data_IF_547184457293
#
_entry.id   IF_547184457293
#
_cell.length_a   1.000
_cell.length_b   1.000
_cell.length_c   1.000
_cell.angle_alpha   90.00
_cell.angle_beta   90.00
_cell.angle_gamma   90.00
#
_symmetry.space_group_name_H-M   'P 1'
#
loop_
_entity.id
_entity.type
_entity.pdbx_description
1 polymer ?
2 non-polymer ?
3 non-polymer ?
4 water ?
#
# COMPACT_ATOMS: atom_id res chain seq x y z
N UNK A 1 3.95 6.60 17.57
CA UNK A 1 4.35 5.19 17.79
C UNK A 1 5.11 4.64 16.59
N UNK A 2 6.05 3.74 16.84
CA UNK A 2 6.83 3.12 15.76
C UNK A 2 6.22 1.76 15.45
N UNK A 3 5.87 1.55 14.19
CA UNK A 3 5.24 0.31 13.77
C UNK A 3 6.11 -0.55 12.86
N UNK A 4 6.36 -1.78 13.30
CA UNK A 4 7.16 -2.73 12.55
C UNK A 4 6.24 -3.37 11.52
N UNK A 5 6.81 -4.04 10.54
CA UNK A 5 5.96 -4.61 9.51
C UNK A 5 5.85 -6.13 9.41
N UNK A 6 6.08 -6.83 10.52
CA UNK A 6 5.97 -8.28 10.53
C UNK A 6 4.50 -8.68 10.41
N UNK A 7 3.63 -7.72 10.71
CA UNK A 7 2.19 -7.93 10.62
C UNK A 7 1.61 -6.75 9.86
N UNK A 8 0.41 -6.92 9.30
CA UNK A 8 -0.22 -5.84 8.58
C UNK A 8 -0.38 -4.66 9.52
N UNK A 9 0.07 -3.48 9.09
CA UNK A 9 -0.06 -2.30 9.95
C UNK A 9 -1.52 -1.85 10.01
N UNK A 10 -2.32 -2.52 10.84
CA UNK A 10 -3.73 -2.18 11.00
C UNK A 10 -3.96 -1.26 12.19
N UNK A 11 -4.86 -0.30 12.03
CA UNK A 11 -5.16 0.64 13.09
C UNK A 11 -6.65 0.88 13.18
N UNK A 12 -7.07 1.36 14.33
CA UNK A 12 -8.46 1.66 14.55
C UNK A 12 -8.63 3.13 14.20
N UNK A 13 -9.62 3.42 13.37
CA UNK A 13 -9.88 4.79 12.98
C UNK A 13 -11.28 5.11 13.43
N UNK A 14 -11.55 6.39 13.63
CA UNK A 14 -12.88 6.79 14.03
C UNK A 14 -13.38 7.75 12.97
N UNK A 15 -14.56 7.45 12.42
CA UNK A 15 -15.13 8.31 11.41
C UNK A 15 -16.65 8.30 11.55
N UNK A 16 -17.19 9.46 11.93
CA UNK A 16 -18.62 9.59 12.12
C UNK A 16 -19.09 8.79 13.32
N UNK A 17 -18.36 8.90 14.43
CA UNK A 17 -18.75 8.18 15.62
C UNK A 17 -18.66 6.67 15.46
N UNK A 18 -18.19 6.22 14.31
CA UNK A 18 -18.05 4.79 14.05
C UNK A 18 -16.58 4.39 14.15
N UNK A 19 -16.32 3.19 14.65
CA UNK A 19 -14.96 2.71 14.78
C UNK A 19 -14.67 1.59 13.79
N UNK A 20 -13.75 1.85 12.87
CA UNK A 20 -13.39 0.86 11.88
C UNK A 20 -11.90 0.55 11.94
N UNK A 21 -11.53 -0.54 11.28
CA UNK A 21 -10.16 -1.00 11.22
C UNK A 21 -9.65 -0.69 9.82
N UNK A 22 -8.48 -0.07 9.72
CA UNK A 22 -7.92 0.27 8.42
C UNK A 22 -6.42 0.03 8.38
N UNK A 23 -5.92 -0.16 7.16
CA UNK A 23 -4.51 -0.44 6.91
C UNK A 23 -3.71 0.80 6.48
N UNK A 24 -2.62 1.07 7.18
CA UNK A 24 -1.74 2.20 6.83
C UNK A 24 -1.02 1.72 5.57
N UNK A 25 -1.38 2.32 4.44
CA UNK A 25 -0.87 1.93 3.13
C UNK A 25 -0.07 3.02 2.42
N UNK A 26 1.26 2.93 2.48
CA UNK A 26 2.08 3.94 1.83
C UNK A 26 2.06 3.81 0.31
N UNK A 27 1.53 2.69 -0.18
CA UNK A 27 1.44 2.46 -1.61
C UNK A 27 0.19 3.06 -2.25
N UNK A 28 -0.74 3.53 -1.43
CA UNK A 28 -1.96 4.13 -1.96
C UNK A 28 -1.85 5.66 -1.85
N UNK A 29 -2.12 6.36 -2.95
CA UNK A 29 -2.05 7.82 -2.94
C UNK A 29 -3.27 8.38 -2.21
N UNK A 30 -4.38 7.66 -2.29
CA UNK A 30 -5.60 8.12 -1.64
C UNK A 30 -6.12 7.15 -0.60
N UNK A 31 -7.04 7.65 0.21
CA UNK A 31 -7.67 6.88 1.27
C UNK A 31 -8.96 6.28 0.71
N UNK A 32 -9.10 4.96 0.76
CA UNK A 32 -10.28 4.30 0.23
C UNK A 32 -10.90 3.41 1.29
N UNK A 33 -12.18 3.64 1.56
CA UNK A 33 -12.92 2.90 2.56
C UNK A 33 -14.03 2.05 1.98
N UNK A 34 -14.37 0.99 2.69
CA UNK A 34 -15.43 0.07 2.30
C UNK A 34 -16.77 0.80 2.30
N UNK A 35 -17.73 0.26 1.55
CA UNK A 35 -19.06 0.85 1.47
C UNK A 35 -19.59 1.24 2.85
N UNK A 36 -20.10 2.46 2.95
CA UNK A 36 -20.64 2.96 4.20
C UNK A 36 -21.36 4.28 3.91
N UNK A 37 -22.15 4.75 4.87
CA UNK A 37 -22.88 5.99 4.67
C UNK A 37 -22.19 7.19 5.32
N UNK A 38 -21.74 8.13 4.50
CA UNK A 38 -21.13 9.33 5.03
C UNK A 38 -22.02 10.50 4.63
N UNK A 39 -22.11 11.51 5.50
CA UNK A 39 -22.94 12.69 5.23
C UNK A 39 -22.27 13.64 4.25
N UNK A 40 -23.08 14.41 3.53
CA UNK A 40 -22.51 15.37 2.60
C UNK A 40 -22.70 15.08 1.13
N UNK A 41 -22.37 16.07 0.32
CA UNK A 41 -22.46 15.96 -1.11
C UNK A 41 -21.21 15.22 -1.57
N UNK A 42 -21.40 14.16 -2.34
CA UNK A 42 -20.26 13.40 -2.84
C UNK A 42 -20.28 13.45 -4.37
N UNK A 43 -19.11 13.24 -4.97
CA UNK A 43 -18.99 13.25 -6.42
C UNK A 43 -18.43 11.92 -6.91
N UNK A 44 -18.92 11.43 -8.05
CA UNK A 44 -18.44 10.15 -8.59
C UNK A 44 -17.00 10.29 -9.06
N UNK A 45 -16.20 9.25 -8.86
CA UNK A 45 -14.81 9.27 -9.30
C UNK A 45 -14.38 7.83 -9.61
N UNK A 46 -13.26 7.70 -10.30
CA UNK A 46 -12.74 6.38 -10.63
C UNK A 46 -11.28 6.31 -10.29
N UNK A 47 -10.88 5.25 -9.59
CA UNK A 47 -9.47 5.08 -9.23
C UNK A 47 -8.97 3.76 -9.78
N UNK A 48 -7.67 3.66 -9.96
CA UNK A 48 -7.09 2.44 -10.48
C UNK A 48 -6.25 1.73 -9.44
N UNK A 49 -6.41 0.42 -9.36
CA UNK A 49 -5.65 -0.36 -8.41
C UNK A 49 -4.80 -1.36 -9.17
N UNK A 50 -4.32 -2.38 -8.48
CA UNK A 50 -3.47 -3.36 -9.13
C UNK A 50 -4.24 -4.17 -10.16
N UNK A 51 -5.52 -4.43 -9.90
CA UNK A 51 -6.30 -5.22 -10.83
C UNK A 51 -7.23 -4.49 -11.78
N UNK A 52 -7.17 -3.17 -11.79
CA UNK A 52 -8.03 -2.42 -12.69
C UNK A 52 -8.64 -1.21 -12.01
N UNK A 53 -9.64 -0.62 -12.66
CA UNK A 53 -10.31 0.57 -12.15
C UNK A 53 -11.68 0.28 -11.57
N UNK A 54 -12.02 1.01 -10.51
CA UNK A 54 -13.32 0.85 -9.88
C UNK A 54 -13.97 2.22 -9.76
N UNK A 55 -15.27 2.23 -9.51
CA UNK A 55 -16.00 3.48 -9.31
C UNK A 55 -16.10 3.71 -7.81
N UNK A 56 -15.88 4.94 -7.37
CA UNK A 56 -15.97 5.26 -5.95
C UNK A 56 -16.73 6.57 -5.73
N UNK A 57 -17.13 6.82 -4.49
CA UNK A 57 -17.83 8.05 -4.14
C UNK A 57 -16.80 8.90 -3.40
N UNK A 58 -16.60 10.13 -3.87
CA UNK A 58 -15.63 11.02 -3.25
C UNK A 58 -16.26 11.98 -2.25
N UNK A 59 -15.75 11.97 -1.03
CA UNK A 59 -16.22 12.87 0.02
C UNK A 59 -15.05 13.78 0.40
N UNK A 60 -15.29 15.09 0.37
CA UNK A 60 -14.25 16.05 0.71
C UNK A 60 -14.27 16.53 2.15
N UNK A 61 -13.10 16.98 2.61
CA UNK A 61 -12.94 17.50 3.96
C UNK A 61 -13.65 16.66 5.01
N UNK A 62 -13.26 15.39 5.15
CA UNK A 62 -13.85 14.52 6.16
C UNK A 62 -12.90 14.38 7.35
N UNK A 63 -13.42 14.58 8.57
CA UNK A 63 -12.62 14.46 9.80
C UNK A 63 -12.45 13.00 10.16
N UNK A 64 -11.21 12.57 10.34
CA UNK A 64 -10.94 11.19 10.69
C UNK A 64 -9.83 11.12 11.72
N UNK A 65 -10.02 10.27 12.73
CA UNK A 65 -9.06 10.12 13.79
C UNK A 65 -8.37 8.79 13.58
N UNK A 66 -7.04 8.84 13.48
CA UNK A 66 -6.22 7.65 13.26
C UNK A 66 -5.31 7.48 14.46
N UNK A 67 -5.65 6.53 15.33
CA UNK A 67 -4.89 6.28 16.55
C UNK A 67 -4.70 7.57 17.34
N UNK A 68 -5.80 8.29 17.57
CA UNK A 68 -5.73 9.53 18.33
C UNK A 68 -5.15 10.74 17.61
N UNK A 69 -4.84 10.60 16.32
CA UNK A 69 -4.31 11.71 15.54
C UNK A 69 -5.39 12.18 14.57
N UNK A 70 -5.70 13.47 14.60
CA UNK A 70 -6.73 14.03 13.74
C UNK A 70 -6.25 14.43 12.34
N UNK A 71 -7.08 14.13 11.35
CA UNK A 71 -6.82 14.46 9.96
C UNK A 71 -8.14 14.89 9.37
N UNK A 72 -8.09 15.75 8.36
CA UNK A 72 -9.29 16.21 7.68
C UNK A 72 -8.95 16.25 6.19
N UNK A 73 -9.57 15.37 5.42
CA UNK A 73 -9.29 15.34 4.01
C UNK A 73 -10.27 14.53 3.18
N UNK A 74 -9.85 14.22 1.96
CA UNK A 74 -10.66 13.46 1.01
C UNK A 74 -10.70 11.99 1.37
N UNK A 75 -11.89 11.42 1.27
CA UNK A 75 -12.10 10.01 1.55
C UNK A 75 -12.94 9.42 0.43
N UNK A 76 -12.42 8.37 -0.19
CA UNK A 76 -13.10 7.69 -1.27
C UNK A 76 -13.77 6.44 -0.69
N UNK A 77 -15.04 6.24 -1.03
CA UNK A 77 -15.78 5.08 -0.55
C UNK A 77 -16.19 4.21 -1.75
N UNK A 78 -15.93 2.91 -1.66
CA UNK A 78 -16.27 2.01 -2.74
C UNK A 78 -15.82 0.58 -2.52
N UNK A 79 -15.93 -0.27 -3.57
CA UNK A 79 -15.55 -1.68 -3.52
C UNK A 79 -14.06 -1.96 -3.40
N UNK A 80 -13.52 -1.74 -2.21
CA UNK A 80 -12.12 -2.01 -1.95
C UNK A 80 -12.11 -3.28 -1.10
N UNK A 81 -11.09 -4.13 -1.26
CA UNK A 81 -11.02 -5.37 -0.48
C UNK A 81 -10.74 -5.11 0.99
N UNK A 82 -10.44 -3.86 1.32
CA UNK A 82 -10.14 -3.49 2.69
C UNK A 82 -9.95 -1.98 2.82
N UNK A 83 -10.21 -1.46 4.02
CA UNK A 83 -10.06 -0.04 4.28
C UNK A 83 -8.58 0.33 4.25
N UNK A 84 -8.23 1.36 3.49
CA UNK A 84 -6.83 1.77 3.45
C UNK A 84 -6.64 3.27 3.61
N UNK A 85 -5.67 3.64 4.43
CA UNK A 85 -5.37 5.03 4.66
C UNK A 85 -4.19 5.34 3.74
N UNK A 86 -4.40 6.26 2.80
CA UNK A 86 -3.33 6.60 1.87
C UNK A 86 -2.49 7.79 2.27
N UNK A 87 -1.53 8.13 1.42
CA UNK A 87 -0.64 9.26 1.67
C UNK A 87 -1.35 10.59 1.96
N UNK A 88 -2.51 10.83 1.35
CA UNK A 88 -3.22 12.09 1.58
C UNK A 88 -3.51 12.36 3.07
N UNK A 89 -3.74 11.30 3.84
CA UNK A 89 -4.00 11.43 5.27
C UNK A 89 -2.76 11.09 6.11
N UNK A 90 -1.92 10.19 5.61
CA UNK A 90 -0.70 9.83 6.33
C UNK A 90 0.21 11.05 6.55
N UNK A 91 0.32 11.90 5.53
CA UNK A 91 1.12 13.10 5.62
C UNK A 91 0.54 14.06 6.64
N UNK A 92 -0.78 14.06 6.78
CA UNK A 92 -1.40 14.96 7.73
C UNK A 92 -1.04 14.62 9.17
N UNK A 93 -0.88 13.33 9.47
CA UNK A 93 -0.54 12.94 10.83
C UNK A 93 0.96 12.77 11.01
N UNK A 94 1.73 13.29 10.06
CA UNK A 94 3.17 13.23 10.14
C UNK A 94 3.82 11.87 10.03
N UNK A 95 3.22 10.97 9.28
CA UNK A 95 3.78 9.63 9.14
C UNK A 95 4.95 9.58 8.15
N UNK A 96 5.99 8.84 8.52
CA UNK A 96 7.17 8.71 7.68
C UNK A 96 7.71 7.27 7.69
N UNK A 97 8.53 6.92 6.70
CA UNK A 97 9.13 5.60 6.64
C UNK A 97 10.58 5.73 7.12
N UNK A 98 11.03 4.75 7.90
CA UNK A 98 12.38 4.79 8.41
C UNK A 98 13.08 3.44 8.33
N UNK A 99 14.37 3.46 8.02
CA UNK A 99 15.19 2.25 7.97
C UNK A 99 16.67 2.60 7.76
N UNK B 1 17.62 5.94 6.38
CA UNK B 1 17.04 7.22 5.90
C UNK B 1 15.58 7.42 6.31
N UNK B 2 15.12 8.66 6.19
CA UNK B 2 13.74 8.99 6.53
C UNK B 2 13.03 9.47 5.28
N UNK B 3 11.97 8.76 4.90
CA UNK B 3 11.20 9.11 3.71
C UNK B 3 9.83 9.67 4.07
N UNK B 4 9.55 10.88 3.58
CA UNK B 4 8.27 11.53 3.83
C UNK B 4 7.30 11.05 2.77
N UNK B 5 6.02 11.34 2.95
CA UNK B 5 5.03 10.84 2.01
C UNK B 5 4.33 11.87 1.13
N UNK B 6 4.92 13.06 1.01
CA UNK B 6 4.33 14.10 0.16
C UNK B 6 4.19 13.54 -1.25
N UNK B 7 5.14 12.69 -1.62
CA UNK B 7 5.15 12.07 -2.94
C UNK B 7 5.28 10.55 -2.74
N UNK B 8 5.09 9.79 -3.81
CA UNK B 8 5.19 8.34 -3.72
C UNK B 8 6.58 7.93 -3.24
N UNK B 9 6.66 6.99 -2.29
CA UNK B 9 7.95 6.53 -1.76
C UNK B 9 8.71 5.64 -2.76
N UNK B 10 9.17 6.24 -3.85
CA UNK B 10 9.92 5.53 -4.89
C UNK B 10 11.38 5.39 -4.53
N UNK B 11 11.93 4.20 -4.75
CA UNK B 11 13.33 3.95 -4.46
C UNK B 11 13.96 3.12 -5.57
N UNK B 12 15.29 3.04 -5.54
CA UNK B 12 16.00 2.27 -6.55
C UNK B 12 16.29 0.89 -5.98
N UNK B 13 15.97 -0.12 -6.76
CA UNK B 13 16.21 -1.49 -6.35
C UNK B 13 17.04 -2.19 -7.40
N UNK B 14 17.84 -3.15 -6.96
CA UNK B 14 18.68 -3.90 -7.87
C UNK B 14 18.26 -5.36 -7.87
N UNK B 15 18.01 -5.89 -9.06
CA UNK B 15 17.63 -7.29 -9.21
C UNK B 15 18.17 -7.85 -10.52
N UNK B 16 19.02 -8.86 -10.41
CA UNK B 16 19.61 -9.48 -11.58
C UNK B 16 20.32 -8.47 -12.45
N UNK B 17 21.18 -7.67 -11.83
CA UNK B 17 21.91 -6.67 -12.57
C UNK B 17 21.05 -5.52 -13.06
N UNK B 18 19.74 -5.67 -12.93
CA UNK B 18 18.82 -4.62 -13.35
C UNK B 18 18.43 -3.73 -12.19
N UNK B 19 18.42 -2.43 -12.45
CA UNK B 19 18.05 -1.44 -11.45
C UNK B 19 16.69 -0.89 -11.86
N UNK B 20 15.75 -0.86 -10.92
CA UNK B 20 14.41 -0.37 -11.21
C UNK B 20 13.87 0.53 -10.11
N UNK B 21 12.82 1.27 -10.44
CA UNK B 21 12.18 2.16 -9.49
C UNK B 21 11.04 1.37 -8.86
N UNK B 22 11.01 1.31 -7.54
CA UNK B 22 9.96 0.57 -6.86
C UNK B 22 9.38 1.34 -5.68
N UNK B 23 8.11 1.08 -5.42
CA UNK B 23 7.37 1.73 -4.35
C UNK B 23 7.52 0.98 -3.02
N UNK B 24 7.84 1.71 -1.95
CA UNK B 24 7.93 1.09 -0.63
C UNK B 24 6.46 1.04 -0.21
N UNK B 25 5.93 -0.16 -0.04
CA UNK B 25 4.52 -0.30 0.25
C UNK B 25 4.15 -1.16 1.44
N UNK B 26 3.83 -0.50 2.54
CA UNK B 26 3.44 -1.17 3.77
C UNK B 26 2.08 -1.88 3.57
N UNK B 27 1.38 -1.50 2.51
CA UNK B 27 0.08 -2.08 2.22
C UNK B 27 0.14 -3.38 1.43
N UNK B 28 1.31 -3.67 0.87
CA UNK B 28 1.50 -4.89 0.10
C UNK B 28 2.13 -5.96 1.00
N UNK B 29 1.46 -7.10 1.15
CA UNK B 29 1.99 -8.19 1.97
C UNK B 29 3.25 -8.75 1.32
N UNK B 30 3.20 -8.91 0.01
CA UNK B 30 4.33 -9.44 -0.74
C UNK B 30 4.78 -8.53 -1.85
N UNK B 31 6.02 -8.71 -2.28
CA UNK B 31 6.57 -7.89 -3.33
C UNK B 31 6.06 -8.33 -4.70
N UNK B 32 5.78 -7.36 -5.56
CA UNK B 32 5.28 -7.65 -6.89
C UNK B 32 6.00 -6.78 -7.90
N UNK B 33 6.71 -7.43 -8.82
CA UNK B 33 7.44 -6.69 -9.83
C UNK B 33 6.83 -6.88 -11.21
N UNK B 34 7.07 -5.91 -12.08
CA UNK B 34 6.55 -5.96 -13.43
C UNK B 34 7.23 -7.13 -14.12
N UNK B 35 6.61 -7.61 -15.19
CA UNK B 35 7.15 -8.73 -15.96
C UNK B 35 8.64 -8.65 -16.25
N UNK B 36 9.32 -9.78 -16.06
CA UNK B 36 10.75 -9.89 -16.33
C UNK B 36 11.11 -11.38 -16.27
N UNK B 37 12.04 -11.80 -17.12
CA UNK B 37 12.46 -13.20 -17.16
C UNK B 37 13.48 -13.58 -16.10
N UNK B 38 12.99 -13.98 -14.94
CA UNK B 38 13.86 -14.39 -13.85
C UNK B 38 14.12 -15.88 -13.98
N UNK B 39 15.34 -16.32 -13.68
CA UNK B 39 15.65 -17.75 -13.79
C UNK B 39 15.11 -18.48 -12.58
N UNK B 40 14.96 -19.79 -12.70
CA UNK B 40 14.47 -20.57 -11.58
C UNK B 40 13.05 -21.09 -11.75
N UNK B 41 12.67 -22.01 -10.88
CA UNK B 41 11.33 -22.57 -10.92
C UNK B 41 10.40 -21.55 -10.26
N UNK B 42 9.13 -21.56 -10.64
CA UNK B 42 8.17 -20.64 -10.06
C UNK B 42 6.81 -21.31 -9.93
N UNK B 43 5.92 -20.69 -9.16
CA UNK B 43 4.59 -21.23 -8.94
C UNK B 43 3.52 -20.19 -9.28
N UNK B 44 2.47 -20.60 -10.03
CA UNK B 44 1.40 -19.67 -10.40
C UNK B 44 0.61 -19.23 -9.18
N UNK B 45 0.12 -18.00 -9.21
CA UNK B 45 -0.63 -17.48 -8.10
C UNK B 45 -1.53 -16.34 -8.53
N UNK B 46 -2.60 -16.12 -7.76
CA UNK B 46 -3.55 -15.05 -8.04
C UNK B 46 -3.57 -14.12 -6.82
N UNK B 47 -3.35 -12.83 -7.04
CA UNK B 47 -3.39 -11.87 -5.95
C UNK B 47 -4.40 -10.80 -6.34
N UNK B 48 -5.10 -10.28 -5.34
CA UNK B 48 -6.11 -9.28 -5.62
C UNK B 48 -5.97 -8.00 -4.83
N UNK B 49 -6.54 -6.95 -5.40
CA UNK B 49 -6.51 -5.66 -4.75
C UNK B 49 -7.65 -4.85 -5.33
N UNK B 50 -7.45 -3.54 -5.42
CA UNK B 50 -8.48 -2.69 -5.97
C UNK B 50 -8.61 -2.95 -7.46
N UNK B 51 -9.83 -3.27 -7.88
CA UNK B 51 -10.05 -3.55 -9.28
C UNK B 51 -10.09 -5.04 -9.57
N UNK B 52 -9.67 -5.87 -8.62
CA UNK B 52 -9.71 -7.30 -8.84
C UNK B 52 -8.40 -8.05 -8.68
N UNK B 53 -8.32 -9.20 -9.36
CA UNK B 53 -7.14 -10.06 -9.31
C UNK B 53 -6.29 -10.10 -10.56
N UNK B 54 -5.03 -10.45 -10.40
CA UNK B 54 -4.12 -10.60 -11.54
C UNK B 54 -3.32 -11.88 -11.27
N UNK B 55 -2.89 -12.54 -12.35
CA UNK B 55 -2.11 -13.76 -12.23
C UNK B 55 -0.64 -13.37 -12.21
N UNK B 56 0.10 -13.92 -11.27
CA UNK B 56 1.52 -13.63 -11.12
C UNK B 56 2.31 -14.93 -10.98
N UNK B 57 3.63 -14.84 -11.14
CA UNK B 57 4.50 -16.00 -10.98
C UNK B 57 5.29 -15.80 -9.69
N UNK B 58 5.22 -16.78 -8.80
CA UNK B 58 5.94 -16.67 -7.55
C UNK B 58 7.34 -17.28 -7.60
N UNK B 59 8.35 -16.47 -7.31
CA UNK B 59 9.73 -16.95 -7.27
C UNK B 59 10.18 -16.86 -5.82
N UNK B 60 10.96 -17.83 -5.38
CA UNK B 60 11.43 -17.82 -4.00
C UNK B 60 12.93 -17.58 -3.94
N UNK B 61 13.39 -17.11 -2.79
CA UNK B 61 14.81 -16.85 -2.58
C UNK B 61 15.45 -15.95 -3.65
N UNK B 62 14.84 -14.81 -3.92
CA UNK B 62 15.39 -13.89 -4.91
C UNK B 62 16.15 -12.77 -4.20
N UNK B 63 17.43 -12.59 -4.54
CA UNK B 63 18.28 -11.55 -3.94
C UNK B 63 17.91 -10.19 -4.50
N UNK B 64 17.68 -9.23 -3.61
CA UNK B 64 17.30 -7.88 -4.01
C UNK B 64 18.01 -6.83 -3.18
N UNK B 65 18.43 -5.75 -3.84
CA UNK B 65 19.09 -4.66 -3.14
C UNK B 65 18.20 -3.42 -3.15
N UNK B 66 17.76 -3.03 -1.96
CA UNK B 66 16.88 -1.89 -1.78
C UNK B 66 17.66 -0.74 -1.16
N UNK B 67 17.97 0.27 -1.96
CA UNK B 67 18.74 1.42 -1.50
C UNK B 67 19.96 0.95 -0.73
N UNK B 68 20.82 0.19 -1.41
CA UNK B 68 22.03 -0.32 -0.80
C UNK B 68 21.80 -1.26 0.37
N UNK B 69 20.59 -1.78 0.51
CA UNK B 69 20.29 -2.71 1.59
C UNK B 69 20.02 -4.10 1.03
N UNK B 70 20.73 -5.08 1.57
CA UNK B 70 20.61 -6.46 1.13
C UNK B 70 19.38 -7.14 1.69
N UNK B 71 18.64 -7.79 0.81
CA UNK B 71 17.43 -8.52 1.20
C UNK B 71 17.27 -9.70 0.26
N UNK B 72 16.69 -10.78 0.76
CA UNK B 72 16.48 -11.98 -0.05
C UNK B 72 15.15 -12.62 0.34
N UNK B 73 14.26 -12.78 -0.63
CA UNK B 73 12.98 -13.40 -0.33
C UNK B 73 12.09 -13.68 -1.52
N UNK B 74 10.82 -13.94 -1.23
CA UNK B 74 9.85 -14.22 -2.28
C UNK B 74 9.59 -12.98 -3.12
N UNK B 75 9.34 -13.19 -4.41
CA UNK B 75 9.05 -12.11 -5.33
C UNK B 75 7.98 -12.56 -6.34
N UNK B 76 6.94 -11.75 -6.51
CA UNK B 76 5.85 -12.05 -7.43
C UNK B 76 6.02 -11.24 -8.70
N UNK B 77 5.98 -11.92 -9.84
CA UNK B 77 6.14 -11.26 -11.12
C UNK B 77 4.89 -11.39 -11.98
N UNK B 78 4.36 -10.26 -12.42
CA UNK B 78 3.16 -10.28 -13.23
C UNK B 78 2.88 -8.90 -13.80
N UNK B 79 1.74 -8.74 -14.49
CA UNK B 79 1.32 -7.48 -15.12
C UNK B 79 0.89 -6.39 -14.15
N UNK B 80 1.79 -5.98 -13.27
CA UNK B 80 1.46 -4.93 -12.32
C UNK B 80 1.77 -3.56 -12.91
N UNK B 81 0.89 -2.57 -12.67
CA UNK B 81 1.05 -1.20 -13.16
C UNK B 81 2.26 -0.56 -12.52
N UNK B 82 2.52 -0.93 -11.27
CA UNK B 82 3.64 -0.39 -10.50
C UNK B 82 4.45 -1.46 -9.74
N UNK B 83 5.76 -1.26 -9.65
CA UNK B 83 6.59 -2.19 -8.89
C UNK B 83 6.36 -1.90 -7.42
N UNK B 84 6.16 -2.95 -6.64
CA UNK B 84 5.90 -2.77 -5.23
C UNK B 84 6.74 -3.64 -4.29
N UNK B 85 7.41 -2.98 -3.35
CA UNK B 85 8.21 -3.68 -2.37
C UNK B 85 7.32 -3.84 -1.14
N UNK B 86 6.95 -5.08 -0.86
CA UNK B 86 6.08 -5.36 0.25
C UNK B 86 6.74 -5.64 1.58
N UNK B 87 5.91 -5.82 2.59
CA UNK B 87 6.37 -6.08 3.94
C UNK B 87 7.34 -7.24 4.05
N UNK B 88 7.16 -8.27 3.22
CA UNK B 88 8.05 -9.43 3.29
C UNK B 88 9.51 -9.00 3.15
N UNK B 89 9.76 -8.02 2.30
CA UNK B 89 11.10 -7.51 2.08
C UNK B 89 11.38 -6.28 2.93
N UNK B 90 10.34 -5.53 3.26
CA UNK B 90 10.52 -4.33 4.08
C UNK B 90 11.02 -4.66 5.48
N UNK B 91 10.52 -5.75 6.07
CA UNK B 91 10.96 -6.15 7.40
C UNK B 91 12.46 -6.50 7.38
N UNK B 92 12.92 -7.06 6.27
CA UNK B 92 14.32 -7.44 6.15
C UNK B 92 15.30 -6.28 6.28
N UNK B 93 15.01 -5.16 5.63
CA UNK B 93 15.89 -4.00 5.72
C UNK B 93 15.52 -3.11 6.91
N UNK B 94 14.79 -3.69 7.86
CA UNK B 94 14.38 -2.96 9.05
C UNK B 94 13.58 -1.68 8.88
N UNK B 95 12.70 -1.65 7.89
CA UNK B 95 11.89 -0.46 7.65
C UNK B 95 10.69 -0.40 8.60
N UNK B 96 10.46 0.76 9.20
CA UNK B 96 9.33 0.96 10.11
C UNK B 96 8.48 2.16 9.71
N UNK B 97 7.33 2.29 10.35
CA UNK B 97 6.43 3.41 10.11
C UNK B 97 6.47 4.28 11.37
N UNK B 98 6.61 5.59 11.21
CA UNK B 98 6.66 6.44 12.39
C UNK B 98 5.79 7.68 12.33
N UNK B 99 5.20 8.02 13.47
CA UNK B 99 4.36 9.21 13.61
C UNK B 99 3.92 9.38 15.06
X LIG C 1 -22.73 1.84 7.49
X LIG C 1 -23.68 2.43 6.59
X LIG C 1 -23.00 0.61 7.92
X LIG C 1 -21.47 2.58 7.92
X LIG D 1 -17.13 13.11 14.51
X LIG D 1 -16.80 11.82 14.00
X LIG D 1 -16.16 14.02 14.50
X LIG D 1 -18.52 13.43 15.05
X LIG E 1 -6.76 15.44 0.28
X LIG E 1 -6.96 14.35 1.19
X LIG E 1 -6.73 16.65 0.82
X LIG E 1 -6.60 15.21 -1.22
X LIG F 1 -4.38 4.53 -5.51
X LIG F 1 -5.75 3.30 -3.95
X LIG F 1 -3.61 0.95 -4.58
X LIG F 1 -4.81 3.10 -5.14
X LIG F 1 -1.73 -0.59 -3.96
X LIG F 1 -1.75 -0.98 -2.41
X LIG F 1 -0.33 -0.47 -4.73
X LIG F 1 -0.51 -0.08 -6.17
X LIG F 1 -0.42 1.34 -6.52
X LIG F 1 -0.79 -1.07 -7.21
X LIG F 1 -0.61 1.79 -7.89
X LIG F 1 -0.97 -0.60 -8.60
X LIG F 1 -0.88 0.84 -8.94
X LIG F 1 -1.51 -2.46 -1.81
X LIG F 1 -3.77 -3.93 -1.51
X LIG F 1 -4.72 -2.78 -1.27
X LIG F 1 -1.14 -5.70 -3.56
X LIG F 1 0.29 -5.70 -3.83
X LIG F 1 1.07 -6.89 -3.55
X LIG F 1 0.39 -8.05 -3.02
X LIG F 1 -1.00 -8.05 -2.77
X LIG F 1 -1.76 -6.87 -3.04
X LIG F 1 -4.35 -1.92 -0.07
X LIG F 1 -5.05 -1.93 -2.52
X LIG F 1 -5.81 4.81 -3.70
X LIG F 1 -2.40 0.69 -4.10
X LIG F 1 -2.31 -3.72 -2.13
X LIG F 1 1.06 -9.14 -2.76
X LIG F 1 -3.67 2.35 -4.69
X LIG F 1 -4.46 0.19 -4.84
X LIG F 1 -0.77 -0.23 -1.77
X LIG F 1 -1.38 -3.45 -4.69
X LIG F 1 -3.31 -4.87 -4.40
X LIG F 1 -4.76 5.42 -4.43
X LIG F 1 -2.13 -4.33 -3.81
X LIG G 1 4.90 11.23 -7.50
X LIG G 1 3.98 11.15 -6.41
X LIG G 1 5.16 12.45 -7.98
X LIG G 1 5.56 9.98 -8.10
#
# INVERSE_FOLDING_TARGET
>A
PQITLWKRPLVTIRIGGQLKEALLDTGADDTVLEEMNLPGRWKPKMIGGIGGFIKVRQYDQIPIEICGHKAIGTVLVGPTPTNVIGRNLLTQIGCTLNF
>B
PQITLWKRPLVTIRIGGQLKEALLDTGADDTVLEEMNLPGRWKPKMIGGIGGFIKVRQYDQIPIEICGHKAIGTVLVGPTPTNVIGRNLLTQIGCTLNF
>C hetero
1 ACT C O OXT CH3
>D hetero
1 ACT C O OXT CH3
>E hetero
1 ACT C O OXT CH3
>F hetero
1 478 C1 C2 C3 C4 C5 C6 C7 C8 C9 C10 C11 C12 C13 C14 C15 C16 C17 C18 C19 C20 C21 C22 C23 C24 C25 N1 N2 N3 O1 O2 O3 O4 O5 O6 S1
>G hetero
1 ACT C O OXT CH3
#
